data_IF_531952675138
#
_entry.id   IF_531952675138
#
_cell.length_a   1.000
_cell.length_b   1.000
_cell.length_c   1.000
_cell.angle_alpha   90.00
_cell.angle_beta   90.00
_cell.angle_gamma   90.00
#
_symmetry.space_group_name_H-M   'P 1'
#
loop_
_entity.id
_entity.type
_entity.pdbx_description
1 polymer ?
#
# COMPACT_ATOMS: atom_id res chain seq x y z
N UNK A 1 56.17 32.97 27.81
CA UNK A 1 55.73 32.58 26.18
C UNK A 1 53.98 31.89 26.18
N UNK A 2 53.31 32.40 25.43
CA UNK A 2 51.82 32.42 25.40
C UNK A 2 51.59 31.64 23.89
N UNK A 3 51.64 30.58 23.73
CA UNK A 3 51.33 29.71 22.41
C UNK A 3 49.79 30.12 22.69
N UNK A 4 49.32 30.45 21.46
CA UNK A 4 47.85 31.21 20.46
C UNK A 4 47.15 29.86 20.80
N UNK A 5 45.85 29.40 21.34
CA UNK A 5 45.07 28.42 21.29
C UNK A 5 43.84 28.37 20.01
N UNK A 6 44.11 29.12 19.65
CA UNK A 6 43.25 30.22 18.35
C UNK A 6 43.23 29.44 17.03
N UNK A 7 43.93 29.01 16.95
CA UNK A 7 43.88 28.26 15.45
C UNK A 7 43.94 26.62 14.59
N UNK A 8 43.20 26.06 15.83
CA UNK A 8 42.65 24.80 16.04
C UNK A 8 40.81 24.65 15.92
N UNK A 9 40.38 25.74 16.04
CA UNK A 9 38.88 25.69 16.17
C UNK A 9 38.40 26.28 14.88
N UNK A 10 39.29 26.96 13.63
CA UNK A 10 38.57 27.29 12.20
C UNK A 10 38.83 26.24 11.47
N UNK A 11 39.29 24.73 11.87
CA UNK A 11 39.55 23.86 10.89
C UNK A 11 38.38 22.69 10.92
N UNK A 12 37.73 22.58 12.10
CA UNK A 12 36.45 22.06 12.24
C UNK A 12 34.96 22.83 12.12
N UNK A 13 34.77 23.71 11.80
CA UNK A 13 33.39 23.48 10.94
C UNK A 13 33.30 22.63 10.37
N UNK A 14 33.06 21.55 10.37
CA UNK A 14 32.15 20.19 10.11
C UNK A 14 31.50 20.74 9.27
N UNK A 15 31.00 21.21 7.60
CA UNK A 15 30.04 21.54 6.26
C UNK A 15 30.04 19.62 7.07
N UNK A 16 28.76 19.74 8.01
CA UNK A 16 28.02 18.78 8.10
C UNK A 16 26.91 19.12 7.21
N UNK A 17 27.35 18.54 5.71
CA UNK A 17 26.45 17.94 4.66
C UNK A 17 25.48 17.28 5.53
N UNK A 18 24.36 18.23 5.79
CA UNK A 18 22.73 17.33 5.72
C UNK A 18 22.73 16.50 4.83
N UNK A 19 23.02 15.54 4.53
CA UNK A 19 22.73 14.76 2.77
C UNK A 19 21.33 14.00 3.80
N UNK A 20 20.44 15.24 4.02
CA UNK A 20 19.16 14.58 3.67
C UNK A 20 18.75 13.56 2.97
N UNK A 21 18.73 12.61 3.00
CA UNK A 21 18.18 11.30 2.21
C UNK A 21 16.66 11.56 2.15
N UNK A 22 16.41 11.95 0.94
CA UNK A 22 15.31 12.23 0.62
C UNK A 22 14.50 11.03 0.42
N UNK A 23 13.81 11.16 1.47
CA UNK A 23 12.40 9.54 1.75
C UNK A 23 11.94 9.78 0.55
N UNK A 24 11.67 8.85 -0.40
CA UNK A 24 10.36 8.40 -1.42
C UNK A 24 9.20 8.26 -0.57
N UNK A 25 8.34 9.21 -0.80
CA UNK A 25 7.16 9.15 -0.05
C UNK A 25 6.08 8.36 -1.46
N UNK A 26 5.25 7.45 -0.52
CA UNK A 26 4.15 6.78 -1.60
C UNK A 26 2.72 7.33 -0.86
N UNK A 27 1.99 7.46 -1.73
CA UNK A 27 0.54 8.03 -1.62
C UNK A 27 -0.44 6.56 -1.82
N UNK A 28 -1.48 6.64 -1.36
CA UNK A 28 -2.60 5.98 -1.45
C UNK A 28 -3.83 6.25 -1.41
N UNK A 29 -4.61 6.08 -2.39
CA UNK A 29 -5.83 6.49 -3.10
C UNK A 29 -7.06 5.17 -3.10
N UNK A 30 -7.70 5.28 -2.12
CA UNK A 30 -8.05 4.16 -2.37
C UNK A 30 -9.71 4.71 -3.02
N UNK A 31 -10.26 3.32 -3.81
CA UNK A 31 -11.49 3.56 -4.89
C UNK A 31 -12.77 4.05 -3.62
N UNK A 32 -14.15 4.75 -4.92
CA UNK A 32 -15.39 5.05 -4.83
C UNK A 32 -15.92 3.99 -4.35
N UNK A 33 -15.60 2.63 -4.83
CA UNK A 33 -16.96 1.56 -4.61
C UNK A 33 -17.23 1.19 -3.11
N UNK A 34 -18.23 0.91 -2.80
CA UNK A 34 -17.74 0.15 -1.54
C UNK A 34 -17.75 -0.93 -1.44
N UNK A 35 -17.19 -1.52 -0.42
CA UNK A 35 -16.47 -2.64 0.16
C UNK A 35 -17.36 -3.81 -0.62
N UNK A 36 -16.54 -5.11 -0.71
CA UNK A 36 -17.96 -6.30 -0.77
C UNK A 36 -18.68 -6.50 -1.81
N UNK A 37 -18.62 -5.59 -2.92
CA UNK A 37 -19.67 -5.43 -3.89
C UNK A 37 -19.88 -6.99 -4.62
N UNK A 38 -20.95 -7.38 -4.88
CA UNK A 38 -20.57 -8.46 -5.95
C UNK A 38 -20.87 -8.28 -7.19
N UNK A 39 -19.71 -8.71 -8.28
CA UNK A 39 -19.82 -8.87 -9.65
C UNK A 39 -19.94 -10.21 -10.55
N UNK A 40 -20.81 -10.36 -10.48
CA UNK A 40 -21.25 -11.34 -11.31
C UNK A 40 -20.83 -11.37 -13.07
N UNK A 41 -21.64 -12.50 -13.56
CA UNK A 41 -21.24 -12.51 -14.99
C UNK A 41 -22.15 -11.43 -16.17
N UNK A 42 -21.35 -10.72 -16.33
CA UNK A 42 -21.97 -9.51 -17.30
C UNK A 42 -22.16 -8.50 -16.80
N UNK A 43 -22.25 -8.08 -15.27
CA UNK A 43 -22.00 -6.80 -15.01
C UNK A 43 -20.42 -6.44 -15.22
N UNK A 44 -20.56 -4.74 -15.34
CA UNK A 44 -19.52 -3.72 -15.28
C UNK A 44 -20.10 -2.88 -14.17
N UNK A 45 -18.67 -2.91 -13.26
CA UNK A 45 -18.47 -2.03 -12.10
C UNK A 45 -17.83 -0.76 -12.82
N UNK A 46 -18.32 0.04 -12.37
CA UNK A 46 -17.17 1.50 -12.58
C UNK A 46 -16.54 2.09 -11.19
N UNK A 47 -15.50 2.44 -11.01
CA UNK A 47 -15.07 2.98 -9.79
C UNK A 47 -14.45 4.43 -10.14
N UNK A 48 -13.86 4.82 -9.67
CA UNK A 48 -12.78 5.53 -9.50
C UNK A 48 -11.92 6.34 -8.24
N UNK A 49 -10.62 6.56 -8.75
CA UNK A 49 -9.81 7.45 -7.33
C UNK A 49 -9.52 9.22 -7.55
N UNK A 50 -10.11 9.47 -6.32
CA UNK A 50 -9.66 11.02 -6.68
C UNK A 50 -9.07 11.68 -5.50
N UNK A 51 -8.10 12.79 -5.92
CA UNK A 51 -7.35 13.18 -4.90
C UNK A 51 -8.22 14.12 -3.84
N UNK A 52 -7.72 13.53 -3.00
CA UNK A 52 -8.70 14.41 -2.00
C UNK A 52 -8.04 15.88 -1.85
N UNK A 53 -9.29 16.93 -1.80
CA UNK A 53 -8.74 18.59 -2.01
C UNK A 53 -8.19 18.61 -0.56
N UNK A 54 -7.63 18.32 0.39
CA UNK A 54 -6.93 17.92 1.57
C UNK A 54 -5.38 18.07 1.26
N UNK A 55 -5.06 17.67 -0.07
CA UNK A 55 -3.55 17.12 -0.60
C UNK A 55 -3.51 18.30 -1.25
N UNK A 56 -2.82 19.34 -0.49
CA UNK A 56 -1.86 20.40 -1.16
C UNK A 56 -0.92 20.41 -2.02
N UNK A 57 -0.49 18.79 -1.60
CA UNK A 57 1.04 18.37 -2.29
C UNK A 57 0.54 17.98 -4.17
N UNK A 58 -0.40 18.13 -4.20
CA UNK A 58 -0.87 17.41 -5.55
C UNK A 58 -1.21 18.91 -6.17
N UNK A 59 -2.04 19.98 -5.55
CA UNK A 59 -1.97 21.01 -6.55
C UNK A 59 -0.77 22.34 -6.52
N UNK A 60 0.73 21.84 -6.59
CA UNK A 60 1.38 22.37 -6.66
C UNK A 60 1.92 21.97 -8.30
N UNK A 61 2.62 23.03 -9.29
CA UNK A 61 3.00 23.11 -10.64
C UNK A 61 4.34 21.90 -10.95
N UNK A 62 5.12 21.33 -9.58
CA UNK A 62 6.15 20.63 -9.50
C UNK A 62 5.53 18.82 -9.05
N UNK A 63 4.42 18.50 -8.91
CA UNK A 63 3.80 17.52 -8.38
C UNK A 63 3.84 16.65 -9.55
N UNK A 64 3.63 17.23 -10.58
CA UNK A 64 4.30 16.31 -11.97
C UNK A 64 5.22 16.02 -12.25
N UNK A 65 6.63 16.70 -12.05
CA UNK A 65 7.78 16.03 -12.06
C UNK A 65 8.39 15.29 -10.95
N UNK A 66 7.69 15.72 -9.79
CA UNK A 66 8.03 14.28 -8.71
C UNK A 66 7.56 13.43 -8.73
N UNK A 67 6.03 13.26 -9.40
CA UNK A 67 5.59 11.69 -9.43
C UNK A 67 6.53 10.81 -10.58
N UNK A 68 7.05 9.83 -10.16
CA UNK A 68 7.61 8.75 -10.40
C UNK A 68 7.23 7.11 -11.11
N UNK A 69 5.77 7.04 -10.61
CA UNK A 69 5.08 5.80 -11.08
C UNK A 69 3.88 5.80 -10.06
N UNK A 70 2.80 4.76 -10.55
CA UNK A 70 2.03 4.38 -10.09
C UNK A 70 1.77 3.17 -10.44
N UNK A 71 0.92 2.36 -9.13
CA UNK A 71 0.76 0.57 -9.36
C UNK A 71 -1.14 1.06 -9.12
N UNK A 72 -1.56 0.32 -9.74
CA UNK A 72 -3.03 -0.15 -9.39
C UNK A 72 -2.87 -1.61 -8.86
N UNK A 73 -3.62 -1.57 -7.39
CA UNK A 73 -3.67 -2.92 -6.81
C UNK A 73 -5.47 -3.19 -6.52
N UNK A 74 -5.63 -4.92 -7.12
CA UNK A 74 -7.13 -5.43 -7.28
C UNK A 74 -6.92 -6.18 -6.08
N UNK A 75 -8.24 -6.15 -5.63
CA UNK A 75 -8.54 -7.46 -4.95
C UNK A 75 -10.34 -7.97 -4.35
N UNK A 76 -10.36 -9.10 -5.14
CA UNK A 76 -11.25 -9.89 -4.85
C UNK A 76 -11.36 -11.15 -4.36
N UNK A 77 -12.44 -11.79 -3.85
CA UNK A 77 -12.59 -13.06 -3.57
C UNK A 77 -13.81 -13.89 -3.80
N UNK A 78 -13.88 -14.81 -4.33
CA UNK A 78 -14.78 -16.05 -4.34
C UNK A 78 -16.26 -15.44 -3.83
N UNK A 79 -17.45 -15.45 -4.22
CA UNK A 79 -18.43 -15.25 -3.46
C UNK A 79 -19.35 -16.60 -3.38
N UNK A 80 -18.89 -17.59 -2.99
CA UNK A 80 -19.14 -19.08 -2.79
C UNK A 80 -19.22 -19.42 -1.67
N UNK A 81 -20.55 -19.53 -0.93
CA UNK A 81 -20.83 -20.51 -0.04
C UNK A 81 -21.67 -22.07 -0.68
N UNK A 82 -20.53 -22.54 -0.63
CA UNK A 82 -21.01 -24.35 -0.85
C UNK A 82 -21.84 -24.80 -0.89
N UNK A 83 -22.45 -25.15 -1.95
CA UNK A 83 -22.89 -26.21 -2.22
C UNK A 83 -23.61 -26.85 -3.70
N UNK A 84 -23.25 -27.69 -4.35
CA UNK A 84 -23.79 -28.87 -5.21
C UNK A 84 -23.33 -30.49 -4.80
N UNK A 85 -23.90 -30.71 -3.58
CA UNK A 85 -23.42 -32.29 -2.96
C UNK A 85 -23.52 -33.39 -4.11
N UNK A 86 -22.54 -33.99 -4.71
CA UNK A 86 -22.61 -35.28 -5.13
C UNK A 86 -21.84 -36.20 -4.14
N UNK A 87 -22.68 -37.62 -4.39
CA UNK A 87 -22.41 -38.20 -3.43
C UNK A 87 -21.71 -39.76 -4.44
N UNK A 88 -20.42 -39.86 -4.35
CA UNK A 88 -19.67 -41.35 -4.71
C UNK A 88 -19.17 -42.35 -3.88
N UNK A 89 -19.89 -43.44 -4.34
CA UNK A 89 -19.36 -44.50 -3.37
C UNK A 89 -18.13 -45.08 -3.76
N UNK A 90 -17.15 -45.46 -3.43
CA UNK A 90 -15.72 -46.47 -3.46
C UNK A 90 -15.96 -47.67 -2.52
N UNK A 91 -15.94 -48.73 -3.33
CA UNK A 91 -15.79 -50.07 -2.61
C UNK A 91 -14.45 -50.23 -2.64
N UNK A 92 -14.31 -51.62 -1.44
CA UNK A 92 -13.07 -52.05 -1.45
C UNK A 92 -13.10 -53.35 -0.55
N UNK A 93 -12.05 -54.37 -0.87
CA UNK A 93 -11.74 -55.55 -0.22
C UNK A 93 -10.80 -55.60 0.55
N UNK A 94 -10.42 -56.28 1.39
CA UNK A 94 -8.79 -56.81 1.86
C UNK A 94 -9.55 -58.20 2.91
N UNK A 95 -8.68 -59.23 2.38
CA UNK A 95 -8.46 -60.53 3.27
C UNK A 95 -6.98 -59.92 4.27
N UNK A 96 -7.70 -60.28 5.74
CA UNK A 96 -6.72 -59.81 6.64
C UNK A 96 -6.08 -60.85 7.26
N UNK A 97 -6.92 -61.95 7.72
CA UNK A 97 -6.41 -63.76 8.00
C UNK A 97 -7.06 -64.65 6.90
N UNK A 98 -6.68 -65.69 7.17
CA UNK A 98 -6.72 -66.81 6.30
C UNK A 98 -8.28 -66.83 6.12
N UNK A 99 -9.58 -67.06 7.33
CA UNK A 99 -10.70 -66.82 6.59
C UNK A 99 -11.16 -65.27 7.30
N UNK A 100 -10.39 -64.27 7.14
CA UNK A 100 -11.65 -63.02 7.43
C UNK A 100 -11.34 -62.12 6.63
N UNK A 101 -12.62 -61.68 5.77
CA UNK A 101 -12.43 -60.53 4.49
C UNK A 101 -12.86 -59.02 5.47
N UNK A 102 -12.31 -58.32 4.85
CA UNK A 102 -12.43 -56.64 5.56
C UNK A 102 -13.35 -56.58 4.70
N UNK A 103 -14.56 -55.45 4.16
CA UNK A 103 -14.89 -54.82 2.85
C UNK A 103 -15.17 -53.69 3.65
N UNK A 104 -14.89 -52.56 2.64
CA UNK A 104 -14.82 -51.35 2.98
C UNK A 104 -16.05 -50.61 2.15
N UNK A 105 -16.44 -49.35 2.72
CA UNK A 105 -16.70 -48.90 1.53
C UNK A 105 -16.56 -46.99 2.18
N UNK A 106 -15.60 -46.51 0.65
CA UNK A 106 -15.93 -44.82 0.98
C UNK A 106 -16.99 -43.74 0.59
N UNK A 107 -17.46 -43.14 1.26
CA UNK A 107 -18.39 -42.49 0.96
C UNK A 107 -18.09 -41.10 0.53
N UNK A 108 -18.09 -39.99 -0.51
CA UNK A 108 -17.66 -39.12 -0.76
C UNK A 108 -18.59 -38.00 -0.71
N UNK A 109 -18.80 -37.19 -0.45
CA UNK A 109 -19.55 -35.86 -0.69
C UNK A 109 -18.86 -34.85 -1.37
N UNK A 110 -19.19 -34.39 -2.60
CA UNK A 110 -18.34 -33.50 -3.41
C UNK A 110 -19.18 -32.22 -3.18
N UNK A 111 -17.85 -31.36 -3.00
CA UNK A 111 -18.84 -29.65 -3.32
C UNK A 111 -17.95 -29.68 -4.29
N UNK A 112 -18.70 -29.09 -5.42
CA UNK A 112 -17.78 -28.64 -6.91
C UNK A 112 -18.05 -27.21 -6.83
N UNK A 113 -17.08 -26.29 -6.94
CA UNK A 113 -17.22 -24.98 -7.48
C UNK A 113 -17.07 -24.45 -8.83
N UNK A 114 -17.51 -24.27 -9.81
CA UNK A 114 -17.45 -23.42 -10.82
C UNK A 114 -16.18 -22.90 -11.04
N UNK A 115 -15.66 -22.26 -12.04
CA UNK A 115 -14.76 -21.47 -12.66
C UNK A 115 -14.94 -20.00 -12.48
N UNK A 116 -14.06 -19.17 -11.41
CA UNK A 116 -14.56 -17.96 -11.57
C UNK A 116 -12.65 -17.34 -12.36
N UNK A 117 -13.84 -16.17 -13.28
CA UNK A 117 -12.57 -15.33 -14.05
C UNK A 117 -12.71 -14.21 -13.69
N UNK A 118 -11.80 -12.95 -13.14
CA UNK A 118 -12.55 -11.62 -13.73
C UNK A 118 -11.18 -11.15 -14.74
N UNK A 119 -11.77 -10.19 -15.43
CA UNK A 119 -11.31 -8.70 -15.99
C UNK A 119 -11.34 -7.65 -15.63
N UNK A 120 -10.43 -6.94 -15.76
CA UNK A 120 -9.99 -5.51 -15.22
C UNK A 120 -9.20 -4.62 -16.75
N UNK A 121 -10.50 -4.19 -17.02
CA UNK A 121 -10.19 -3.07 -18.05
C UNK A 121 -10.06 -1.52 -17.69
N UNK A 122 -8.61 -1.53 -17.25
CA UNK A 122 -7.96 -0.23 -16.42
C UNK A 122 -7.20 0.26 -17.09
N UNK A 123 -7.71 1.68 -17.63
CA UNK A 123 -6.30 2.73 -18.04
C UNK A 123 -5.70 2.56 -19.68
N UNK A 124 -6.58 1.13 -20.48
CA UNK A 124 -6.49 0.70 -21.41
C UNK A 124 -5.18 -0.24 -21.47
N UNK A 125 -5.07 -0.53 -20.06
CA UNK A 125 -4.66 -2.03 -19.80
C UNK A 125 -5.97 -3.09 -19.95
N UNK A 126 -5.86 -4.19 -19.98
CA UNK A 126 -6.64 -6.07 -19.87
C UNK A 126 -6.13 -6.43 -19.05
N UNK A 127 -6.71 -6.98 -17.59
CA UNK A 127 -5.62 -8.49 -16.78
C UNK A 127 -7.00 -9.11 -16.98
N UNK A 128 -6.85 -10.05 -16.83
CA UNK A 128 -7.36 -11.34 -16.54
C UNK A 128 -6.54 -12.33 -15.54
N UNK A 129 -7.36 -12.46 -14.76
CA UNK A 129 -7.09 -13.35 -13.18
C UNK A 129 -8.08 -14.68 -13.00
N UNK A 130 -7.66 -15.51 -12.68
CA UNK A 130 -8.77 -16.58 -12.19
C UNK A 130 -8.14 -17.29 -10.86
N UNK A 131 -9.50 -17.79 -9.75
CA UNK A 131 -9.12 -17.93 -8.87
C UNK A 131 -8.21 -19.57 -8.82
N UNK A 132 -8.07 -20.39 -7.58
CA UNK A 132 -6.64 -21.67 -7.11
C UNK A 132 -8.22 -22.51 -7.68
N UNK A 133 -7.29 -23.99 -8.27
CA UNK A 133 -7.98 -24.80 -8.43
C UNK A 133 -7.98 -25.39 -7.00
N UNK A 134 -8.63 -25.99 -5.84
CA UNK A 134 -8.11 -26.12 -4.60
C UNK A 134 -9.05 -27.67 -4.55
N UNK A 135 -8.59 -28.61 -3.92
CA UNK A 135 -9.11 -30.27 -3.99
C UNK A 135 -8.57 -30.22 -1.98
N UNK A 136 -9.71 -30.38 -1.03
CA UNK A 136 -9.29 -30.90 0.37
C UNK A 136 -9.82 -32.39 0.57
N UNK A 137 -9.83 -33.17 1.49
CA UNK A 137 -10.05 -33.98 1.83
C UNK A 137 -10.37 -34.26 3.03
N UNK A 138 -11.59 -33.99 4.01
CA UNK A 138 -11.53 -34.14 5.39
C UNK A 138 -12.27 -35.26 6.01
N UNK A 139 -12.26 -36.08 6.96
CA UNK A 139 -12.70 -37.45 7.44
C UNK A 139 -14.25 -36.51 7.63
N UNK A 140 -15.15 -37.43 7.37
CA UNK A 140 -16.65 -36.31 7.58
C UNK A 140 -16.94 -36.83 8.89
N UNK A 141 -16.87 -35.96 10.39
CA UNK A 141 -17.44 -36.29 11.56
C UNK A 141 -18.65 -37.19 12.12
N UNK A 142 -19.19 -37.53 10.76
CA UNK A 142 -20.43 -38.46 10.96
C UNK A 142 -19.99 -40.08 12.03
N UNK A 143 -21.16 -39.73 12.59
CA UNK A 143 -20.92 -40.82 13.96
C UNK A 143 -21.17 -42.30 13.68
N UNK A 144 -21.54 -42.66 12.14
CA UNK A 144 -21.93 -43.71 11.93
C UNK A 144 -20.52 -44.13 11.18
N UNK A 145 -19.39 -44.41 11.90
CA UNK A 145 -18.20 -45.62 11.15
C UNK A 145 -18.90 -47.06 11.50
N UNK A 146 -19.86 -47.53 10.88
CA UNK A 146 -20.66 -48.77 11.17
C UNK A 146 -19.47 -49.76 10.94
N UNK A 147 -18.90 -50.60 12.14
CA UNK A 147 -18.74 -51.85 12.08
C UNK A 147 -19.74 -53.07 11.38
N UNK A 148 -20.16 -53.61 10.77
CA UNK A 148 -20.87 -54.64 10.82
C UNK A 148 -20.31 -56.34 10.47
N UNK A 149 -20.32 -57.28 11.64
CA UNK A 149 -19.89 -58.60 11.63
C UNK A 149 -21.39 -59.71 11.13
N UNK A 150 -20.94 -59.91 10.09
CA UNK A 150 -22.02 -61.20 9.47
C UNK A 150 -20.88 -62.60 9.38
N UNK A 151 -21.67 -63.38 10.14
CA UNK A 151 -20.79 -64.86 9.22
C UNK A 151 -21.76 -65.61 8.88
N UNK A 152 -20.85 -65.70 7.41
CA UNK A 152 -21.74 -66.40 6.89
C UNK A 152 -20.75 -67.93 6.14
N UNK A 153 -21.03 -69.21 6.38
CA UNK A 153 -20.07 -70.04 6.48
C UNK A 153 -19.06 -70.33 7.06
N UNK A 154 -17.86 -70.80 6.79
CA UNK A 154 -16.38 -71.02 7.09
C UNK A 154 -16.13 -69.10 7.82
N UNK A 155 -16.45 -68.74 7.03
CA UNK A 155 -15.90 -67.06 7.02
C UNK A 155 -16.51 -66.00 7.91
N UNK A 156 -15.79 -64.96 8.49
CA UNK A 156 -16.05 -63.98 9.31
C UNK A 156 -15.94 -62.91 8.35
N UNK A 157 -16.74 -61.98 7.93
CA UNK A 157 -16.98 -60.16 7.06
C UNK A 157 -17.24 -59.53 8.28
N UNK A 158 -16.32 -58.93 8.25
CA UNK A 158 -16.65 -57.38 8.64
C UNK A 158 -16.61 -56.25 7.89
N UNK A 159 -18.04 -55.58 7.52
CA UNK A 159 -18.06 -54.49 6.98
C UNK A 159 -17.36 -53.35 7.81
N UNK A 160 -16.83 -52.04 6.76
CA UNK A 160 -16.58 -50.76 7.60
C UNK A 160 -17.07 -49.46 6.38
N UNK A 161 -18.15 -48.48 7.20
CA UNK A 161 -18.03 -47.62 5.92
C UNK A 161 -17.83 -46.73 6.68
N UNK A 162 -16.65 -45.37 6.21
CA UNK A 162 -15.71 -44.21 6.44
C UNK A 162 -16.45 -43.43 5.45
N UNK A 163 -17.01 -42.42 6.15
CA UNK A 163 -17.49 -41.36 5.43
C UNK A 163 -16.40 -40.09 5.19
N UNK A 164 -16.41 -39.65 4.12
CA UNK A 164 -14.99 -38.42 3.88
C UNK A 164 -16.10 -37.30 2.96
N UNK A 165 -15.72 -35.83 3.56
CA UNK A 165 -15.88 -35.06 2.89
C UNK A 165 -15.18 -34.47 1.93
N UNK A 166 -15.26 -34.56 0.42
CA UNK A 166 -14.47 -33.75 -0.26
C UNK A 166 -14.63 -32.59 -1.34
N UNK A 167 -14.08 -31.72 -0.89
CA UNK A 167 -14.25 -30.28 -1.51
C UNK A 167 -13.36 -29.54 -2.41
N UNK A 168 -13.94 -29.61 -3.64
CA UNK A 168 -12.83 -29.54 -4.59
C UNK A 168 -13.89 -28.59 -5.73
N UNK A 169 -13.11 -27.48 -5.94
CA UNK A 169 -13.33 -26.49 -6.51
C UNK A 169 -12.31 -25.59 -7.12
N UNK A 170 -12.66 -24.16 -7.66
CA UNK A 170 -12.21 -23.20 -7.34
C UNK A 170 -12.66 -22.34 -7.14
N UNK A 171 -11.66 -21.11 -6.26
CA UNK A 171 -12.01 -20.84 -5.30
C UNK A 171 -10.96 -20.01 -4.31
N UNK A 172 -11.40 -18.84 -3.64
CA UNK A 172 -9.82 -17.86 -2.62
C UNK A 172 -10.28 -16.98 -3.46
N UNK A 173 -8.76 -15.84 -2.77
CA UNK A 173 -9.01 -14.79 -2.84
C UNK A 173 -8.00 -14.22 -4.50
N UNK A 174 -8.30 -13.40 -5.43
CA UNK A 174 -7.58 -13.01 -6.01
C UNK A 174 -6.75 -11.74 -6.19
N UNK A 175 -5.33 -11.45 -6.24
CA UNK A 175 -5.21 -10.32 -5.53
C UNK A 175 -4.30 -10.09 -7.13
N UNK A 176 -3.89 -9.08 -7.42
CA UNK A 176 -2.84 -8.91 -8.33
C UNK A 176 -3.00 -7.20 -8.76
N UNK A 177 -1.41 -6.77 -9.41
CA UNK A 177 -1.63 -5.24 -9.12
C UNK A 177 -0.97 -5.15 -10.94
N UNK A 178 -0.73 -3.50 -11.28
CA UNK A 178 -0.48 -3.55 -12.42
C UNK A 178 0.16 -1.94 -12.72
N UNK A 179 0.79 -2.23 -13.20
CA UNK A 179 1.40 -0.50 -13.79
C UNK A 179 0.97 0.73 -14.16
N UNK A 180 1.07 1.82 -13.73
CA UNK A 180 0.14 2.64 -13.98
C UNK A 180 0.40 3.58 -15.13
N UNK A 181 0.44 3.58 -16.69
CA UNK A 181 1.26 4.81 -17.47
C UNK A 181 1.38 5.89 -16.88
N UNK A 182 2.27 6.69 -17.15
CA UNK A 182 2.54 7.90 -16.87
C UNK A 182 1.43 9.46 -17.35
N UNK A 183 0.51 8.55 -18.90
CA UNK A 183 -0.41 9.61 -19.39
C UNK A 183 -1.41 9.68 -18.30
N UNK A 184 -2.04 8.32 -17.75
CA UNK A 184 -3.14 8.33 -16.52
C UNK A 184 -2.90 8.91 -15.33
N UNK A 185 -1.45 8.65 -15.18
CA UNK A 185 -1.09 9.77 -13.66
C UNK A 185 -1.22 10.73 -14.37
N UNK A 186 -0.62 11.48 -15.24
CA UNK A 186 -0.93 13.07 -15.70
C UNK A 186 -2.19 13.75 -15.78
N UNK A 187 -3.32 12.33 -16.68
CA UNK A 187 -4.73 12.87 -16.27
C UNK A 187 -5.54 12.70 -14.21
N UNK A 188 -4.68 11.99 -14.04
CA UNK A 188 -5.31 12.04 -12.61
C UNK A 188 -4.82 13.81 -12.14
N UNK A 189 -3.77 14.01 -12.01
CA UNK A 189 -3.23 15.42 -11.60
C UNK A 189 -4.23 16.66 -12.34
N UNK A 190 -4.11 16.21 -13.29
CA UNK A 190 -4.90 17.11 -14.23
C UNK A 190 -6.20 17.90 -13.75
N UNK A 191 -7.20 16.31 -13.74
CA UNK A 191 -8.57 16.14 -13.59
C UNK A 191 -8.89 15.92 -12.39
N UNK A 192 -7.63 15.32 -11.32
CA UNK A 192 -8.13 15.39 -9.93
C UNK A 192 -8.72 14.26 -9.62
N UNK A 193 -9.44 13.30 -10.24
CA UNK A 193 -9.68 12.22 -10.68
C UNK A 193 -9.34 11.09 -11.55
N UNK A 194 -9.36 9.56 -11.98
CA UNK A 194 -8.88 8.54 -12.51
C UNK A 194 -10.17 7.68 -12.49
N UNK A 195 -10.81 7.10 -13.60
CA UNK A 195 -11.19 6.59 -13.28
C UNK A 195 -10.96 4.89 -14.07
N UNK A 196 -12.17 3.62 -13.30
CA UNK A 196 -11.66 2.68 -14.55
C UNK A 196 -12.78 1.47 -14.26
N UNK A 197 -12.80 0.56 -15.38
CA UNK A 197 -13.81 -0.07 -15.27
C UNK A 197 -12.75 -1.95 -15.14
N UNK A 198 -14.36 -2.20 -14.26
CA UNK A 198 -14.17 -4.03 -13.90
C UNK A 198 -15.15 -4.80 -14.42
N UNK A 199 -15.03 -6.11 -14.90
CA UNK A 199 -16.20 -7.18 -15.37
C UNK A 199 -15.41 -8.19 -14.88
N UNK A 200 -16.75 -9.11 -14.30
CA UNK A 200 -16.86 -10.29 -14.34
C UNK A 200 -16.76 -11.07 -15.33
N UNK A 201 -15.62 -12.07 -15.89
CA UNK A 201 -16.04 -12.80 -17.27
C UNK A 201 -16.46 -13.68 -16.83
N UNK A 202 -16.20 -14.60 -15.65
CA UNK A 202 -17.34 -16.04 -15.44
C UNK A 202 -17.47 -15.88 -14.16
N UNK A 203 -18.03 -16.50 -13.43
CA UNK A 203 -18.66 -17.05 -11.89
C UNK A 203 -18.87 -15.50 -11.53
N UNK A 204 -18.87 -15.87 -9.96
CA UNK A 204 -19.31 -14.56 -9.33
C UNK A 204 -18.67 -14.22 -8.03
N UNK A 205 -18.05 -13.23 -8.37
CA UNK A 205 -16.72 -12.79 -7.25
C UNK A 205 -17.15 -11.46 -6.72
N UNK A 206 -17.05 -11.59 -5.33
CA UNK A 206 -16.85 -10.06 -4.84
C UNK A 206 -15.54 -9.18 -4.72
N UNK A 207 -15.89 -8.37 -4.96
CA UNK A 207 -14.83 -7.15 -4.96
C UNK A 207 -14.66 -6.72 -3.87
N UNK A 208 -13.76 -7.00 -3.53
CA UNK A 208 -12.99 -6.05 -2.41
C UNK A 208 -12.60 -4.89 -2.35
N UNK A 209 -11.58 -4.24 -3.22
CA UNK A 209 -11.23 -3.46 -2.86
C UNK A 209 -10.41 -3.23 -4.14
N UNK A 210 -9.91 -1.56 -4.42
CA UNK A 210 -9.24 -1.20 -5.81
C UNK A 210 -8.63 0.07 -4.61
N UNK A 211 -7.33 -0.07 -4.82
CA UNK A 211 -5.90 0.67 -4.16
C UNK A 211 -5.07 1.54 -5.56
N UNK A 212 -5.02 2.68 -5.53
CA UNK A 212 -3.65 3.16 -6.76
C UNK A 212 -2.73 3.83 -5.23
N UNK A 213 -1.61 3.68 -5.38
CA UNK A 213 -0.37 3.43 -5.00
C UNK A 213 0.49 4.71 -6.13
N UNK A 214 0.83 5.52 -5.30
CA UNK A 214 1.60 6.80 -6.43
C UNK A 214 2.94 6.74 -5.38
N UNK A 215 3.97 6.78 -6.64
CA UNK A 215 5.07 7.13 -6.04
C UNK A 215 5.70 8.49 -6.43
N UNK A 216 5.97 9.41 -5.59
CA UNK A 216 7.09 10.49 -5.50
C UNK A 216 8.41 10.04 -5.44
N UNK A 217 9.23 10.52 -6.11
CA UNK A 217 10.81 10.93 -6.01
C UNK A 217 10.85 11.58 -5.03
N UNK A 218 11.94 11.91 -3.55
CA UNK A 218 11.91 12.48 -2.65
C UNK A 218 12.43 14.07 -3.64
N UNK A 219 11.54 15.11 -3.52
CA UNK A 219 11.78 16.25 -3.47
C UNK A 219 13.19 16.65 -2.73
N UNK A 220 14.02 17.02 -3.78
CA UNK A 220 15.58 17.69 -3.26
C UNK A 220 14.67 18.80 -2.12
N UNK A 221 15.06 18.69 -1.34
CA UNK A 221 14.53 20.29 -0.25
C UNK A 221 15.74 20.53 -0.99
N UNK A 222 15.48 21.96 -0.85
CA UNK A 222 16.63 23.18 -1.63
C UNK A 222 17.75 23.53 -0.55
N UNK A 223 18.47 22.46 -0.51
CA UNK A 223 20.12 22.78 -0.08
C UNK A 223 20.33 23.85 -0.50
N UNK A 224 20.33 24.78 0.11
CA UNK A 224 20.81 26.33 -0.32
C UNK A 224 22.16 25.88 -0.61
N UNK A 225 22.47 26.20 -2.22
CA UNK A 225 23.78 25.98 -2.70
C UNK A 225 24.87 26.59 -2.10
N UNK A 226 25.76 25.71 -2.38
CA UNK A 226 26.79 26.04 -1.24
C UNK A 226 27.30 27.69 -1.53
N UNK A 227 27.25 28.11 -2.93
CA UNK A 227 27.51 29.41 -3.38
C UNK A 227 26.62 30.66 -2.86
N UNK A 228 25.36 30.26 -2.31
CA UNK A 228 24.78 31.06 -1.80
C UNK A 228 25.18 31.27 0.53
N UNK A 229 25.88 30.13 0.51
CA UNK A 229 26.10 30.17 1.89
C UNK A 229 27.66 30.93 1.57
N UNK A 230 28.51 30.69 0.49
CA UNK A 230 29.47 31.19 0.38
C UNK A 230 29.43 32.91 0.08
N UNK A 231 28.52 33.07 -0.51
CA UNK A 231 27.86 34.69 -0.67
C UNK A 231 27.46 35.58 0.47
N UNK A 232 26.14 34.85 1.43
CA UNK A 232 26.32 35.20 2.44
C UNK A 232 27.52 35.59 3.55
N UNK A 233 28.36 34.45 3.77
CA UNK A 233 29.71 34.31 4.72
C UNK A 233 30.50 35.61 4.75
N UNK A 234 30.40 35.50 3.01
CA UNK A 234 31.44 36.71 2.20
C UNK A 234 31.04 37.91 2.35
N UNK A 235 29.74 38.40 2.28
CA UNK A 235 28.97 39.46 3.10
C UNK A 235 29.34 39.91 4.64
N UNK A 236 29.20 38.73 4.98
CA UNK A 236 29.49 39.33 6.41
C UNK A 236 30.48 39.69 6.84
N UNK A 237 31.28 38.61 6.32
CA UNK A 237 32.62 39.27 6.25
C UNK A 237 33.09 40.48 5.61
N UNK A 238 32.67 41.00 4.65
CA UNK A 238 32.80 42.50 4.02
C UNK A 238 32.25 43.60 5.22
N UNK A 239 31.07 42.97 5.61
CA UNK A 239 30.30 44.33 6.82
C UNK A 239 31.08 44.01 8.18
N UNK A 240 31.82 43.35 8.18
CA UNK A 240 32.45 43.59 9.33
C UNK A 240 33.88 43.55 9.39
N UNK A 241 34.31 43.94 8.07
CA UNK A 241 35.56 45.05 7.99
C UNK A 241 35.34 46.50 7.80
N UNK A 242 34.43 46.45 7.43
CA UNK A 242 33.98 48.18 7.26
C UNK A 242 33.26 48.42 8.02
N UNK A 243 32.97 48.04 9.82
CA UNK A 243 32.78 48.55 10.78
C UNK A 243 34.29 48.68 11.90
N UNK A 244 35.39 47.84 11.59
CA UNK A 244 37.03 48.32 11.85
C UNK A 244 37.58 49.09 11.21
N UNK A 245 37.32 49.93 10.42
CA UNK A 245 37.71 50.79 9.56
C UNK A 245 36.95 52.29 9.90
N UNK A 246 36.14 52.06 10.67
CA UNK A 246 35.71 53.53 10.90
C UNK A 246 36.73 53.73 12.35
N UNK A 247 38.03 54.03 11.94
CA UNK A 247 38.63 54.99 13.06
C UNK A 247 37.99 55.86 13.83
N UNK A 248 37.95 56.07 15.19
CA UNK A 248 37.70 57.25 16.30
C UNK A 248 38.38 58.31 15.59
N UNK A 249 37.60 59.42 14.86
CA UNK A 249 38.27 60.82 14.94
C UNK A 249 38.25 61.24 16.31
N UNK A 250 39.61 61.54 16.46
CA UNK A 250 39.61 61.66 18.35
C UNK A 250 39.22 63.32 18.04
N UNK A 251 37.70 63.45 18.87
CA UNK A 251 37.10 64.57 19.28
C UNK A 251 38.08 65.79 19.89
N UNK A 252 38.04 67.15 19.57
CA UNK A 252 38.92 68.08 20.17
C UNK A 252 38.08 68.01 21.45
N UNK A 253 37.97 68.32 23.04
CA UNK A 253 37.38 69.02 23.85
C UNK A 253 36.76 70.76 23.81
N UNK A 254 35.71 70.80 23.36
CA UNK A 254 35.09 71.98 23.50
C UNK A 254 34.60 72.67 24.48
N UNK A 255 34.74 73.47 25.39
CA UNK A 255 34.28 74.05 26.64
C UNK A 255 32.96 74.10 26.65
N UNK A 256 32.00 73.78 27.83
CA UNK A 256 31.05 74.76 28.66
C UNK A 256 30.41 76.31 28.12
N UNK A 257 29.56 75.88 28.16
CA UNK A 257 28.56 77.12 28.46
C UNK A 257 26.69 76.79 28.59
N UNK A 258 26.65 77.50 30.09
CA UNK A 258 25.25 77.26 30.99
C UNK A 258 24.03 78.27 30.63
N UNK A 259 23.18 78.24 31.55
CA UNK A 259 21.92 79.11 31.30
C UNK A 259 21.00 79.23 30.00
N UNK A 260 19.77 78.95 30.25
CA UNK A 260 18.69 78.81 31.50
C UNK A 260 17.25 79.04 30.96
N UNK A 261 16.68 79.02 32.02
CA UNK A 261 14.96 78.61 32.13
C UNK A 261 14.30 79.37 31.10
N UNK A 262 13.35 78.52 30.56
CA UNK A 262 11.97 79.34 30.20
C UNK A 262 11.25 78.05 29.76
N UNK A 263 9.97 78.21 31.00
CA UNK A 263 8.62 77.86 30.81
C UNK A 263 7.31 78.22 29.95
N UNK A 264 7.10 77.04 30.01
CA UNK A 264 5.12 77.31 29.45
C UNK A 264 4.63 75.81 29.16
N UNK A 265 3.41 75.91 30.04
CA UNK A 265 2.26 74.99 29.94
C UNK A 265 1.20 74.65 28.71
N UNK A 266 0.80 73.74 28.42
CA UNK A 266 -0.18 73.12 27.83
C UNK A 266 -1.64 74.05 27.48
N UNK A 267 -2.49 73.70 26.46
CA UNK A 267 -2.96 71.82 26.61
C UNK A 267 -3.35 71.60 25.33
N UNK A 268 -3.88 70.32 25.17
CA UNK A 268 -4.84 69.75 24.12
C UNK A 268 -5.61 69.88 23.16
N UNK A 269 -6.34 68.99 22.12
CA UNK A 269 -7.15 68.48 21.92
C UNK A 269 -7.17 67.16 21.61
#
# INVERSE_FOLDING_TARGET
MKMTLSRILLSTVIILVLATNGLAVSFFLDDDISDNRLVSNRESLSGSFGIPSSWSQFARPDARKNLTGGTLHFSFTDNDDLINAGFFPQQWERTVEEDTVLFGRNCFETFRDSFEMVRVDALGKRVSRQTGYRTQITNSDRPDDILVYETRGPFDYVYQTQYFNRTMGWGGDIDFSMNVDSYWLGQLLDNGFLQYNLSAYMGDLIFKSARLELDFASDPSPVPEPSTFLLLSAGFLLLGKVRAGVRRIPGKRGCRRSQGAASASFPAI
#
